data_IF_023269655464
#
_entry.id   IF_023269655464
#
_cell.length_a   1.000
_cell.length_b   1.000
_cell.length_c   1.000
_cell.angle_alpha   90.00
_cell.angle_beta   90.00
_cell.angle_gamma   90.00
#
_symmetry.space_group_name_H-M   'P 1'
#
loop_
_entity.id
_entity.type
_entity.pdbx_description
1 polymer ?
2 non-polymer ?
3 non-polymer ?
4 water ?
#
# COMPACT_ATOMS: atom_id res chain seq x y z
N UNK A 1 -5.25 4.45 -18.78
CA UNK A 1 -4.76 4.00 -17.42
C UNK A 1 -3.36 3.36 -17.59
N UNK A 2 -2.54 3.39 -16.51
CA UNK A 2 -1.21 2.76 -16.38
C UNK A 2 -1.44 1.25 -16.38
N UNK A 3 -0.53 0.45 -16.83
CA UNK A 3 -0.68 -1.02 -16.87
C UNK A 3 -0.43 -1.58 -15.48
N UNK A 4 -1.33 -2.44 -15.07
CA UNK A 4 -1.26 -3.12 -13.75
C UNK A 4 -0.90 -4.55 -14.05
N UNK A 5 0.01 -5.20 -13.33
CA UNK A 5 0.77 -4.62 -12.23
C UNK A 5 1.79 -3.57 -12.66
N UNK A 6 1.96 -2.56 -11.85
CA UNK A 6 2.80 -1.40 -12.16
C UNK A 6 3.93 -1.35 -11.15
N UNK A 7 5.14 -1.08 -11.61
CA UNK A 7 6.30 -0.87 -10.74
C UNK A 7 6.67 0.63 -10.72
N UNK A 8 6.62 1.27 -9.58
CA UNK A 8 7.08 2.63 -9.40
C UNK A 8 8.44 2.59 -8.73
N UNK A 9 9.55 2.93 -9.39
CA UNK A 9 10.84 3.02 -8.69
C UNK A 9 10.79 4.11 -7.66
N UNK A 10 11.43 3.88 -6.52
CA UNK A 10 11.56 4.85 -5.43
C UNK A 10 13.05 5.11 -5.28
N UNK A 11 13.60 6.12 -5.99
CA UNK A 11 15.07 6.23 -6.10
C UNK A 11 15.76 6.50 -4.76
N UNK A 12 16.70 5.63 -4.39
CA UNK A 12 17.31 5.81 -3.08
C UNK A 12 16.38 5.41 -1.94
N UNK A 13 15.35 4.64 -2.23
CA UNK A 13 14.43 4.15 -1.21
C UNK A 13 13.56 5.23 -0.66
N UNK A 14 12.97 4.95 0.48
CA UNK A 14 12.08 5.90 1.14
C UNK A 14 12.77 6.52 2.32
N UNK A 15 12.15 7.55 2.84
CA UNK A 15 12.72 8.43 3.89
C UNK A 15 11.56 9.12 4.54
N UNK A 16 11.63 9.48 5.81
CA UNK A 16 10.56 10.30 6.36
C UNK A 16 10.36 11.58 5.53
N UNK A 17 9.10 11.98 5.44
CA UNK A 17 8.63 13.15 4.67
C UNK A 17 8.39 12.83 3.21
N UNK A 18 8.60 11.60 2.77
CA UNK A 18 8.24 11.18 1.41
C UNK A 18 6.78 10.77 1.40
N UNK A 19 6.01 11.39 0.50
CA UNK A 19 4.57 11.11 0.33
C UNK A 19 4.37 10.43 -1.01
N UNK A 20 3.77 9.24 -1.00
CA UNK A 20 3.47 8.49 -2.20
C UNK A 20 1.99 8.56 -2.44
N UNK A 21 1.56 8.94 -3.63
CA UNK A 21 0.13 9.07 -3.94
C UNK A 21 -0.26 8.17 -5.07
N UNK A 22 -1.31 7.43 -4.85
CA UNK A 22 -1.82 6.51 -5.87
C UNK A 22 -3.26 6.96 -6.13
N UNK A 23 -3.55 7.11 -7.41
CA UNK A 23 -4.93 7.41 -7.84
C UNK A 23 -5.38 6.28 -8.74
N UNK A 24 -6.58 5.77 -8.53
CA UNK A 24 -7.13 4.77 -9.43
C UNK A 24 -8.59 4.60 -9.16
N UNK A 25 -9.20 3.65 -9.85
CA UNK A 25 -10.62 3.32 -9.70
C UNK A 25 -10.74 1.85 -9.48
N UNK A 26 -11.50 1.43 -8.48
CA UNK A 26 -11.67 0.00 -8.22
C UNK A 26 -12.51 -0.61 -9.34
N UNK A 27 -12.12 -1.76 -9.86
CA UNK A 27 -12.95 -2.46 -10.86
C UNK A 27 -14.27 -2.89 -10.26
N UNK A 28 -15.26 -3.14 -11.14
CA UNK A 28 -16.50 -3.74 -10.69
C UNK A 28 -16.18 -5.13 -10.07
N UNK A 29 -16.94 -5.47 -9.07
CA UNK A 29 -16.83 -6.83 -8.49
C UNK A 29 -15.38 -7.15 -8.10
N UNK A 30 -14.72 -6.19 -7.48
CA UNK A 30 -13.30 -6.37 -7.12
C UNK A 30 -13.14 -7.47 -6.09
N UNK A 31 -11.99 -8.15 -6.12
CA UNK A 31 -11.63 -9.12 -5.07
C UNK A 31 -10.46 -8.66 -4.21
N UNK A 32 -9.44 -8.07 -4.80
CA UNK A 32 -8.26 -7.74 -4.00
C UNK A 32 -7.46 -6.67 -4.70
N UNK A 33 -6.72 -5.92 -3.89
CA UNK A 33 -5.76 -4.89 -4.36
C UNK A 33 -4.52 -5.06 -3.51
N UNK A 34 -3.33 -4.77 -4.07
CA UNK A 34 -2.13 -4.75 -3.25
C UNK A 34 -1.21 -3.60 -3.62
N UNK A 35 -0.67 -2.99 -2.59
CA UNK A 35 0.56 -2.15 -2.68
C UNK A 35 1.66 -2.91 -1.99
N UNK A 36 2.80 -3.06 -2.65
CA UNK A 36 3.96 -3.75 -2.11
C UNK A 36 5.16 -2.85 -2.15
N UNK A 37 5.56 -2.30 -1.03
CA UNK A 37 6.82 -1.53 -0.91
C UNK A 37 7.93 -2.53 -0.69
N UNK A 38 8.80 -2.65 -1.69
CA UNK A 38 9.75 -3.75 -1.76
C UNK A 38 11.18 -3.31 -1.50
N UNK A 39 11.90 -4.14 -0.75
CA UNK A 39 13.36 -4.06 -0.56
C UNK A 39 13.92 -5.32 -1.25
N UNK A 40 14.32 -5.16 -2.51
CA UNK A 40 14.64 -6.35 -3.30
C UNK A 40 13.46 -7.30 -3.32
N UNK A 41 13.71 -8.58 -3.03
CA UNK A 41 12.60 -9.56 -2.98
C UNK A 41 11.78 -9.43 -1.69
N UNK A 42 12.25 -8.72 -0.68
CA UNK A 42 11.44 -8.57 0.52
C UNK A 42 10.35 -7.55 0.30
N UNK A 43 9.26 -7.71 1.04
CA UNK A 43 8.17 -6.73 1.03
C UNK A 43 8.18 -6.05 2.40
N UNK A 44 8.67 -4.82 2.44
CA UNK A 44 8.68 -4.08 3.70
C UNK A 44 7.26 -3.79 4.19
N UNK A 45 6.39 -3.45 3.28
CA UNK A 45 5.01 -3.07 3.64
C UNK A 45 4.10 -3.50 2.52
N UNK A 46 3.26 -4.48 2.81
CA UNK A 46 2.18 -5.00 1.98
C UNK A 46 0.88 -4.45 2.51
N UNK A 47 0.14 -3.75 1.66
CA UNK A 47 -1.15 -3.12 2.02
C UNK A 47 -2.19 -3.75 1.09
N UNK A 48 -3.08 -4.56 1.65
CA UNK A 48 -3.92 -5.48 0.86
C UNK A 48 -5.38 -5.41 1.24
N UNK A 49 -6.15 -4.51 0.61
CA UNK A 49 -7.61 -4.60 0.67
C UNK A 49 -8.11 -5.90 0.07
N UNK A 50 -8.90 -6.61 0.89
CA UNK A 50 -9.58 -7.88 0.54
C UNK A 50 -11.08 -7.61 0.58
N UNK A 51 -11.71 -7.73 -0.56
CA UNK A 51 -13.14 -7.44 -0.69
C UNK A 51 -14.02 -8.61 -0.23
N UNK A 52 -13.49 -9.81 -0.14
CA UNK A 52 -14.32 -10.94 0.31
C UNK A 52 -13.42 -11.93 1.02
N UNK A 53 -13.28 -11.78 2.31
CA UNK A 53 -12.64 -12.79 3.15
C UNK A 53 -13.75 -13.25 4.12
N UNK A 54 -14.29 -14.45 3.85
CA UNK A 54 -15.45 -14.96 4.62
C UNK A 54 -16.60 -13.94 4.58
N UNK A 55 -16.80 -13.31 3.42
CA UNK A 55 -17.90 -12.35 3.21
C UNK A 55 -17.75 -11.09 4.05
N UNK A 56 -16.53 -10.76 4.46
CA UNK A 56 -16.18 -9.50 5.12
C UNK A 56 -15.12 -8.81 4.28
N UNK A 57 -15.04 -7.49 4.46
CA UNK A 57 -14.10 -6.63 3.70
C UNK A 57 -13.06 -6.22 4.76
N UNK A 58 -11.76 -6.42 4.51
CA UNK A 58 -10.72 -6.16 5.48
C UNK A 58 -9.49 -5.70 4.75
N UNK A 59 -8.70 -4.85 5.38
CA UNK A 59 -7.35 -4.51 4.89
C UNK A 59 -6.35 -5.32 5.69
N UNK A 60 -5.55 -6.11 4.99
CA UNK A 60 -4.45 -6.87 5.63
C UNK A 60 -3.14 -6.19 5.31
N UNK A 61 -2.33 -5.97 6.31
CA UNK A 61 -0.96 -5.47 6.12
C UNK A 61 0.05 -6.45 6.69
N UNK A 62 1.19 -6.55 6.06
CA UNK A 62 2.21 -7.51 6.48
C UNK A 62 3.55 -7.14 5.85
N UNK A 63 4.55 -7.93 6.21
CA UNK A 63 5.94 -7.87 5.72
C UNK A 63 6.34 -9.26 5.28
N UNK A 64 7.09 -9.35 4.19
CA UNK A 64 7.62 -10.62 3.69
C UNK A 64 9.15 -10.56 3.73
N UNK A 65 9.76 -11.48 4.48
CA UNK A 65 11.21 -11.52 4.66
C UNK A 65 11.69 -12.90 4.21
N UNK A 66 12.64 -12.96 3.30
CA UNK A 66 13.21 -14.24 2.84
C UNK A 66 12.06 -15.18 2.45
N UNK A 67 11.08 -14.62 1.75
CA UNK A 67 9.92 -15.37 1.20
C UNK A 67 8.92 -15.81 2.27
N UNK A 68 8.98 -15.32 3.50
CA UNK A 68 8.04 -15.71 4.55
C UNK A 68 7.22 -14.50 4.96
N UNK A 69 5.91 -14.62 4.92
CA UNK A 69 5.03 -13.59 5.49
C UNK A 69 5.12 -13.62 7.01
N UNK A 70 5.03 -12.50 7.64
CA UNK A 70 5.05 -12.36 9.09
C UNK A 70 3.66 -12.26 9.70
N UNK A 71 3.56 -11.56 10.81
CA UNK A 71 2.29 -11.37 11.56
C UNK A 71 1.43 -10.34 10.82
N UNK A 72 0.20 -10.72 10.45
CA UNK A 72 -0.69 -9.76 9.80
C UNK A 72 -1.18 -8.71 10.77
N UNK A 73 -1.36 -7.50 10.28
CA UNK A 73 -2.08 -6.42 10.99
C UNK A 73 -3.35 -6.12 10.23
N UNK A 74 -4.51 -6.14 10.87
CA UNK A 74 -5.80 -6.06 10.18
C UNK A 74 -6.58 -4.82 10.59
N UNK A 75 -7.23 -4.21 9.59
CA UNK A 75 -8.05 -3.02 9.78
C UNK A 75 -9.38 -3.30 9.10
N UNK A 76 -10.42 -3.29 9.92
CA UNK A 76 -11.81 -3.49 9.47
C UNK A 76 -12.37 -2.24 8.80
N UNK A 77 -11.89 -1.03 9.09
CA UNK A 77 -12.33 0.19 8.38
C UNK A 77 -11.89 0.01 6.92
N UNK A 78 -12.82 0.16 6.00
CA UNK A 78 -12.62 -0.30 4.60
C UNK A 78 -13.22 0.73 3.68
N UNK A 79 -12.43 1.73 3.23
CA UNK A 79 -12.97 2.87 2.51
C UNK A 79 -13.17 2.63 1.02
N UNK A 80 -12.74 1.52 0.48
CA UNK A 80 -12.80 1.26 -0.96
C UNK A 80 -14.15 0.71 -1.31
N UNK A 81 -14.64 1.03 -2.50
CA UNK A 81 -15.86 0.45 -3.12
C UNK A 81 -15.65 0.08 -4.56
N UNK A 82 -16.18 -1.06 -4.88
CA UNK A 82 -16.12 -1.48 -6.26
C UNK A 82 -16.70 -0.40 -7.16
N UNK A 83 -16.02 -0.12 -8.23
CA UNK A 83 -16.49 0.85 -9.20
C UNK A 83 -16.10 2.27 -8.92
N UNK A 84 -15.50 2.60 -7.78
CA UNK A 84 -15.32 4.00 -7.41
C UNK A 84 -13.87 4.45 -7.42
N UNK A 85 -13.64 5.71 -7.75
CA UNK A 85 -12.31 6.30 -7.72
C UNK A 85 -11.84 6.50 -6.29
N UNK A 86 -10.53 6.28 -6.09
CA UNK A 86 -9.88 6.44 -4.80
C UNK A 86 -8.58 7.16 -4.94
N UNK A 87 -8.12 7.63 -3.80
CA UNK A 87 -6.76 8.19 -3.62
C UNK A 87 -6.15 7.54 -2.40
N UNK A 88 -5.00 6.89 -2.56
CA UNK A 88 -4.25 6.35 -1.41
C UNK A 88 -3.03 7.26 -1.24
N UNK A 89 -2.82 7.79 -0.05
CA UNK A 89 -1.60 8.53 0.27
C UNK A 89 -0.86 7.76 1.35
N UNK A 90 0.40 7.45 1.07
CA UNK A 90 1.28 6.78 2.02
C UNK A 90 2.38 7.77 2.38
N UNK A 91 2.35 8.27 3.60
CA UNK A 91 3.39 9.19 4.11
C UNK A 91 4.34 8.39 4.97
N UNK A 92 5.62 8.42 4.60
CA UNK A 92 6.66 7.79 5.41
C UNK A 92 6.95 8.71 6.59
N UNK A 93 6.78 8.16 7.78
CA UNK A 93 7.12 8.85 9.04
C UNK A 93 8.21 8.07 9.74
N UNK A 94 8.88 8.70 10.73
CA UNK A 94 10.03 8.04 11.35
C UNK A 94 9.80 6.61 11.83
N UNK A 95 8.67 6.41 12.29
CA UNK A 95 8.55 5.08 12.84
C UNK A 95 7.47 4.23 12.18
N UNK A 96 6.76 4.71 11.19
CA UNK A 96 5.70 3.99 10.52
C UNK A 96 5.42 4.57 9.14
N UNK A 97 4.77 3.75 8.32
CA UNK A 97 4.02 4.26 7.18
C UNK A 97 2.65 4.73 7.65
N UNK A 98 2.23 5.89 7.24
CA UNK A 98 0.90 6.44 7.60
C UNK A 98 0.05 6.49 6.35
N UNK A 99 -1.09 5.83 6.35
CA UNK A 99 -1.93 5.72 5.16
C UNK A 99 -3.25 6.46 5.35
N UNK A 100 -3.58 7.30 4.38
CA UNK A 100 -4.87 7.99 4.27
C UNK A 100 -5.51 7.58 2.97
N UNK A 101 -6.81 7.36 2.99
CA UNK A 101 -7.55 7.07 1.76
C UNK A 101 -8.62 8.14 1.61
N UNK A 102 -8.69 8.73 0.46
CA UNK A 102 -9.70 9.80 0.18
C UNK A 102 -9.63 10.86 1.29
N UNK A 103 -8.41 11.27 1.63
CA UNK A 103 -8.09 12.33 2.60
C UNK A 103 -8.48 11.98 4.03
N UNK A 104 -8.84 10.77 4.36
CA UNK A 104 -9.14 10.38 5.75
C UNK A 104 -8.09 9.39 6.20
N UNK A 105 -7.50 9.64 7.36
CA UNK A 105 -6.56 8.72 7.95
C UNK A 105 -7.18 7.34 8.04
N UNK A 106 -6.42 6.33 7.67
CA UNK A 106 -6.89 4.94 7.72
C UNK A 106 -6.08 4.14 8.74
N UNK A 107 -4.75 4.03 8.58
CA UNK A 107 -3.96 3.17 9.45
C UNK A 107 -2.52 3.60 9.43
N UNK A 108 -1.77 3.08 10.38
CA UNK A 108 -0.32 3.20 10.34
C UNK A 108 0.28 1.82 10.52
N UNK A 109 1.47 1.62 9.96
CA UNK A 109 2.17 0.33 9.95
C UNK A 109 3.60 0.58 10.38
N UNK A 110 3.96 0.10 11.58
CA UNK A 110 5.31 0.33 12.11
C UNK A 110 6.37 -0.32 11.22
N UNK A 111 7.52 0.34 11.14
CA UNK A 111 8.61 -0.19 10.31
C UNK A 111 9.19 -1.46 10.90
N UNK A 112 9.11 -2.54 10.17
CA UNK A 112 9.78 -3.81 10.49
C UNK A 112 11.10 -3.89 9.75
N UNK A 113 11.10 -3.53 8.47
CA UNK A 113 12.31 -3.33 7.67
C UNK A 113 12.88 -1.97 8.06
N UNK A 114 14.14 -1.97 8.49
CA UNK A 114 14.80 -0.80 9.09
C UNK A 114 15.55 0.02 8.04
N UNK A 115 16.01 -0.63 6.98
CA UNK A 115 16.80 0.03 5.92
C UNK A 115 15.86 0.74 4.95
N UNK A 116 15.31 1.86 5.37
CA UNK A 116 14.33 2.56 4.56
C UNK A 116 14.87 2.93 3.20
N UNK A 117 16.12 3.31 3.14
CA UNK A 117 16.75 3.76 1.90
C UNK A 117 17.03 2.60 0.96
N UNK A 118 16.63 1.36 1.31
CA UNK A 118 16.72 0.22 0.38
C UNK A 118 15.34 -0.25 -0.07
N UNK A 119 14.27 0.41 0.37
CA UNK A 119 12.90 0.07 -0.05
C UNK A 119 12.66 0.88 -1.32
N UNK A 120 13.12 0.31 -2.44
CA UNK A 120 13.39 1.04 -3.70
C UNK A 120 12.37 0.79 -4.78
N UNK A 121 11.31 0.06 -4.52
CA UNK A 121 10.24 -0.05 -5.52
C UNK A 121 8.90 -0.13 -4.81
N UNK A 122 7.86 0.35 -5.47
CA UNK A 122 6.46 0.11 -5.09
C UNK A 122 5.77 -0.64 -6.23
N UNK A 123 5.29 -1.83 -5.93
CA UNK A 123 4.47 -2.59 -6.85
C UNK A 123 3.01 -2.32 -6.56
N UNK A 124 2.23 -2.10 -7.59
CA UNK A 124 0.78 -1.83 -7.47
C UNK A 124 0.05 -2.88 -8.29
N UNK A 125 -0.82 -3.69 -7.69
CA UNK A 125 -1.42 -4.84 -8.39
C UNK A 125 -2.86 -5.03 -7.94
N UNK A 126 -3.57 -5.83 -8.69
CA UNK A 126 -4.92 -6.23 -8.34
C UNK A 126 -5.99 -5.48 -9.11
N UNK A 127 -7.17 -5.39 -8.52
CA UNK A 127 -8.41 -5.19 -9.27
C UNK A 127 -8.73 -3.72 -9.34
N UNK A 128 -7.84 -2.96 -10.00
CA UNK A 128 -8.01 -1.50 -10.18
C UNK A 128 -7.71 -1.13 -11.62
N UNK A 129 -8.24 -0.01 -12.00
CA UNK A 129 -7.70 0.79 -13.12
C UNK A 129 -6.78 1.82 -12.46
N UNK A 130 -5.52 1.82 -12.81
CA UNK A 130 -4.54 2.68 -12.15
C UNK A 130 -4.39 3.95 -12.99
N UNK A 131 -4.63 5.09 -12.40
CA UNK A 131 -4.60 6.39 -13.06
C UNK A 131 -3.23 7.03 -12.93
N UNK A 132 -2.66 7.09 -11.73
CA UNK A 132 -1.33 7.68 -11.57
C UNK A 132 -0.71 7.13 -10.31
N UNK A 133 0.61 7.17 -10.27
CA UNK A 133 1.40 6.77 -9.11
C UNK A 133 2.59 7.70 -9.05
N UNK A 134 2.78 8.40 -7.97
CA UNK A 134 3.84 9.43 -7.92
C UNK A 134 4.28 9.63 -6.48
N UNK A 135 5.31 10.44 -6.29
CA UNK A 135 5.78 10.80 -4.94
C UNK A 135 6.24 12.23 -4.93
N UNK A 136 6.29 12.78 -3.76
CA UNK A 136 6.81 14.13 -3.54
C UNK A 136 7.38 14.17 -2.15
N UNK A 137 8.34 15.06 -1.93
CA UNK A 137 8.91 15.29 -0.61
C UNK A 137 8.18 16.45 -0.01
N UNK A 138 7.58 16.30 1.14
CA UNK A 138 6.83 17.35 1.87
C UNK A 138 7.58 17.77 3.14
X LIG B 1 16.32 -4.03 7.43
X LIG C 1 -3.28 -8.41 -5.84
X LIG C 1 -0.97 -12.05 -2.00
X LIG C 1 -0.17 -12.25 5.17
X LIG C 1 -0.41 -11.56 3.95
X LIG C 1 -2.01 -16.17 3.30
X LIG C 1 -0.64 -11.71 1.47
X LIG C 1 -0.77 -12.63 0.29
X LIG C 1 -1.36 -14.41 1.89
X LIG C 1 -1.65 -13.86 0.53
X LIG C 1 -0.39 -12.48 2.75
X LIG C 1 -1.44 -13.44 2.95
X LIG C 1 -2.30 -15.42 2.14
X LIG C 1 -3.06 -13.46 0.54
X LIG C 1 -3.91 -14.23 -0.12
X LIG C 1 -1.27 -11.76 -0.75
X LIG C 1 -1.83 -10.93 1.56
X LIG C 1 -0.31 -12.99 -2.28
X LIG C 1 -3.55 -15.18 -0.82
X LIG C 1 -5.34 -13.96 0.22
X LIG C 1 -1.58 -11.11 -2.99
X LIG C 1 -1.33 -11.27 -4.36
X LIG C 1 -2.42 -10.07 -2.58
X LIG C 1 -1.91 -10.40 -5.26
X LIG C 1 -2.96 -9.23 -3.51
X LIG C 1 -2.73 -9.37 -4.84
X LIG C 1 -5.97 -14.87 1.07
X LIG C 1 -6.12 -12.93 -0.31
X LIG C 1 -7.33 -14.76 1.35
X LIG C 1 -7.46 -12.80 -0.06
X LIG C 1 -5.50 -11.94 -1.21
X LIG C 1 -8.04 -13.73 0.78
X LIG C 1 -9.72 -13.62 1.04
X LIG C 1 -4.49 -12.33 -1.83
X LIG C 1 -6.04 -10.84 -1.39
#
# INVERSE_FOLDING_TARGET
MLIVPYNLPLPGGVVPRMLITILGTVKPNANRIALDFQRGNDVAFHFNPRFNENNRRVIVCNTKLDNNWGREERQSVFPFESGKPFKIQVLVEPDHFKVAVNDAHLLQYNHRVKKLNEISKLGISGDIDLTSASYTMI
CL CL
59O C10 C9 O6 C6 C7 C4 C3 C1 C2 C5 O5 O1 O2 C8 O3 O4 O8 O7 CA1 CB1 CB2 CB6 CB3 CB5 CB4 CA6 CA2 CA5 CA3 N1 CA4 CL24 ON1 ON2
#
